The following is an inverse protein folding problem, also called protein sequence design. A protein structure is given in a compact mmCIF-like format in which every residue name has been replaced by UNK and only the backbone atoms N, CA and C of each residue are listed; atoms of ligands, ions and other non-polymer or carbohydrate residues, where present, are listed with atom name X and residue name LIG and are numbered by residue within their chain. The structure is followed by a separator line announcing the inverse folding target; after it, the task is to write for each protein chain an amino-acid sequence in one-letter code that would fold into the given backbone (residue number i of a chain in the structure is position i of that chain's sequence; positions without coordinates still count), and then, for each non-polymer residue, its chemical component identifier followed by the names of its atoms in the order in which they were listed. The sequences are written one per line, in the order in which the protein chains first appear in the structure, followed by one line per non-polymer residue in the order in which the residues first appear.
data_IF_476050322647
#
_entry.id   IF_476050322647
#
_cell.length_a   1.000
_cell.length_b   1.000
_cell.length_c   1.000
_cell.angle_alpha   90.00
_cell.angle_beta   90.00
_cell.angle_gamma   90.00
#
_symmetry.space_group_name_H-M   'P 1'
#
loop_
_entity.id
_entity.type
_entity.pdbx_description
1 polymer ?
#
# COMPACT_ATOMS: atom_id res chain seq x y z
N UNK A 1 21.28 -4.61 -7.10
CA UNK A 1 19.54 -4.84 -7.49
C UNK A 1 19.66 -3.91 -9.26
N UNK A 2 19.04 -4.46 -10.09
CA UNK A 2 18.73 -4.13 -11.37
C UNK A 2 17.08 -3.68 -10.96
N UNK A 3 17.10 -1.98 -11.62
CA UNK A 3 15.79 -1.60 -11.84
C UNK A 3 14.62 -2.19 -11.99
N UNK A 4 15.02 -3.65 -12.62
CA UNK A 4 13.94 -4.52 -13.08
C UNK A 4 13.19 -4.92 -11.66
N UNK A 5 13.67 -5.47 -10.67
CA UNK A 5 13.11 -5.74 -9.43
C UNK A 5 11.88 -4.49 -9.33
N UNK A 6 12.35 -3.65 -9.08
CA UNK A 6 11.08 -2.78 -8.77
C UNK A 6 9.61 -2.49 -9.86
N UNK A 7 10.16 -2.79 -11.11
CA UNK A 7 9.34 -2.92 -12.47
C UNK A 7 8.70 -4.05 -12.36
N UNK A 8 9.11 -5.49 -11.74
CA UNK A 8 8.60 -6.22 -11.86
C UNK A 8 7.05 -6.52 -10.64
N UNK A 9 7.26 -5.66 -9.78
CA UNK A 9 6.24 -5.65 -8.87
C UNK A 9 5.47 -4.83 -9.30
N UNK A 10 5.40 -4.17 -10.29
CA UNK A 10 4.60 -2.81 -10.92
C UNK A 10 4.40 -1.43 -9.79
N UNK A 11 6.11 -1.49 -8.98
CA UNK A 11 6.11 -0.43 -7.90
C UNK A 11 7.02 0.90 -8.95
N UNK A 12 6.74 0.82 -10.02
CA UNK A 12 7.19 1.82 -10.14
C UNK A 12 7.31 3.76 -9.52
N UNK A 13 8.83 3.66 -9.18
CA UNK A 13 8.12 5.37 -8.72
C UNK A 13 7.89 6.20 -9.68
N UNK A 14 7.59 7.04 -8.67
CA UNK A 14 7.26 8.52 -9.31
C UNK A 14 7.80 9.52 -9.49
N UNK A 15 8.79 9.83 -11.04
CA UNK A 15 9.82 10.78 -11.27
C UNK A 15 9.25 11.63 -12.44
N UNK A 16 10.13 12.87 -12.10
CA UNK A 16 10.24 13.94 -13.54
C UNK A 16 11.83 14.73 -13.32
N UNK A 17 12.27 15.22 -14.24
CA UNK A 17 13.16 15.66 -14.70
C UNK A 17 13.28 16.92 -13.69
N UNK A 18 12.22 17.38 -13.71
CA UNK A 18 12.66 19.05 -13.00
C UNK A 18 11.47 19.06 -11.83
N UNK A 19 11.50 17.73 -11.16
CA UNK A 19 10.78 17.17 -9.40
C UNK A 19 11.95 17.07 -8.88
N UNK A 20 12.09 17.83 -7.64
CA UNK A 20 13.90 17.25 -6.86
C UNK A 20 14.05 15.65 -6.38
N UNK A 21 12.95 15.27 -6.23
CA UNK A 21 12.74 13.73 -5.64
C UNK A 21 12.23 12.48 -6.74
N UNK A 22 12.93 11.52 -6.23
CA UNK A 22 12.16 9.96 -6.69
C UNK A 22 11.28 9.27 -5.40
N UNK A 23 10.05 9.28 -6.25
CA UNK A 23 9.18 8.49 -4.74
C UNK A 23 8.92 7.22 -5.13
N UNK A 24 8.75 6.71 -4.09
CA UNK A 24 8.58 5.05 -3.96
C UNK A 24 7.25 4.87 -3.40
N UNK A 25 6.82 3.80 -3.88
CA UNK A 25 5.52 3.32 -3.07
C UNK A 25 5.06 2.21 -3.18
N UNK A 26 4.66 1.49 -2.41
CA UNK A 26 3.55 0.19 -2.93
C UNK A 26 1.89 0.41 -2.40
N UNK A 27 1.55 -0.92 -2.53
CA UNK A 27 0.41 -0.95 -3.14
C UNK A 27 -0.34 -0.96 -0.88
N UNK A 28 -1.24 -0.45 -0.91
CA UNK A 28 -2.16 -0.16 0.37
C UNK A 28 -1.26 0.66 1.41
N UNK A 29 -0.33 1.64 1.03
CA UNK A 29 0.54 2.25 1.76
C UNK A 29 0.71 3.53 1.27
N UNK A 30 -1.15 4.11 0.98
CA UNK A 30 -1.27 5.79 0.41
C UNK A 30 -0.76 6.07 -0.93
N UNK A 31 -0.57 5.41 -2.09
CA UNK A 31 -0.16 5.37 -3.03
C UNK A 31 -0.61 6.37 -3.95
N UNK A 32 -2.21 6.35 -3.57
CA UNK A 32 -2.99 7.26 -4.61
C UNK A 32 -3.17 8.55 -4.10
N UNK A 33 -2.81 9.17 -2.31
CA UNK A 33 -2.78 9.98 -1.79
C UNK A 33 -1.37 11.07 -2.47
N UNK A 34 0.06 10.06 -2.58
CA UNK A 34 1.32 10.48 -3.06
C UNK A 34 1.65 11.02 -4.34
N UNK A 35 0.17 10.45 -5.18
CA UNK A 35 0.53 10.33 -6.77
C UNK A 35 -0.55 11.47 -6.67
N UNK A 36 -1.78 11.55 -6.24
CA UNK A 36 -2.27 12.95 -6.67
C UNK A 36 -1.42 14.48 -5.77
N UNK A 37 -0.57 14.29 -4.64
CA UNK A 37 0.66 14.99 -4.75
C UNK A 37 1.87 15.30 -5.57
N UNK A 38 1.90 14.19 -5.86
CA UNK A 38 2.94 14.39 -7.14
C UNK A 38 2.61 14.85 -8.22
N UNK A 39 1.94 14.48 -9.06
CA UNK A 39 1.03 15.13 -10.09
C UNK A 39 0.54 16.69 -9.93
N UNK A 40 0.20 16.62 -9.04
CA UNK A 40 -0.21 18.68 -8.23
C UNK A 40 1.31 19.13 -8.33
N UNK A 41 2.61 18.62 -7.58
CA UNK A 41 3.89 19.43 -7.75
C UNK A 41 4.36 19.87 -9.43
N UNK A 42 4.00 18.45 -10.41
CA UNK A 42 4.14 19.05 -11.67
C UNK A 42 2.99 19.60 -12.57
N UNK A 43 2.19 19.94 -11.98
CA UNK A 43 1.39 20.39 -12.78
C UNK A 43 0.13 19.78 -13.72
N UNK A 44 0.15 18.85 -13.41
CA UNK A 44 -0.46 17.56 -13.98
C UNK A 44 -1.52 17.17 -13.31
N UNK A 45 -2.17 17.48 -12.02
CA UNK A 45 -2.93 16.96 -10.99
C UNK A 45 -4.23 17.00 -11.95
N UNK A 46 -4.93 17.97 -12.49
CA UNK A 46 -6.42 18.73 -13.17
C UNK A 46 -6.32 17.55 -14.45
N UNK A 47 -4.98 17.75 -15.77
CA UNK A 47 -5.49 16.85 -16.74
C UNK A 47 -5.57 15.22 -15.90
N UNK A 48 -5.02 14.87 -15.32
CA UNK A 48 -4.51 13.43 -14.56
C UNK A 48 -6.07 12.75 -13.84
N UNK A 49 -6.69 13.79 -13.24
CA UNK A 49 -8.11 13.41 -12.70
C UNK A 49 -9.38 14.18 -13.79
N UNK A 50 -9.07 14.59 -14.37
CA UNK A 50 -9.77 14.81 -15.89
C UNK A 50 -10.19 13.45 -16.93
N UNK A 51 -8.55 12.60 -16.95
CA UNK A 51 -8.61 11.59 -17.52
C UNK A 51 -9.48 10.94 -16.87
N UNK A 52 -9.32 9.72 -15.50
CA UNK A 52 -9.82 9.50 -14.78
C UNK A 52 -10.14 9.67 -13.44
N UNK A 53 -11.28 9.28 -12.50
CA UNK A 53 -11.04 9.83 -11.48
C UNK A 53 -9.86 8.72 -10.16
N UNK A 54 -9.82 7.59 -11.01
CA UNK A 54 -8.74 6.62 -9.85
C UNK A 54 -7.73 7.05 -11.01
N UNK A 55 -6.53 8.07 -10.33
CA UNK A 55 -5.37 8.98 -10.80
C UNK A 55 -4.17 7.79 -11.20
N UNK A 56 -4.55 6.50 -10.57
CA UNK A 56 -3.65 5.71 -11.35
C UNK A 56 -3.62 5.11 -12.55
N UNK A 57 -4.62 5.08 -13.63
CA UNK A 57 -5.03 4.74 -15.24
C UNK A 57 -4.08 5.77 -15.58
N UNK A 58 -4.14 7.21 -15.05
CA UNK A 58 -4.07 8.37 -16.22
C UNK A 58 -2.24 7.58 -15.69
N UNK A 59 -1.85 7.66 -14.81
CA UNK A 59 -0.03 7.16 -13.93
C UNK A 59 0.32 6.19 -15.05
N UNK A 60 -0.39 5.14 -15.26
CA UNK A 60 0.01 4.21 -15.73
C UNK A 60 -0.56 3.87 -17.50
N UNK A 61 -1.41 4.78 -17.79
CA UNK A 61 -1.98 4.46 -19.32
C UNK A 61 -1.43 5.94 -20.28
N UNK A 62 -0.72 6.62 -19.51
CA UNK A 62 -0.36 8.17 -20.02
C UNK A 62 0.94 8.65 -19.73
N UNK A 63 1.27 8.76 -18.07
CA UNK A 63 2.54 9.70 -17.96
C UNK A 63 3.56 8.42 -18.08
N UNK A 64 3.71 7.39 -17.49
CA UNK A 64 4.55 6.40 -17.28
C UNK A 64 4.84 5.45 -18.55
N UNK A 65 4.09 5.28 -19.37
CA UNK A 65 3.67 4.57 -20.62
C UNK A 65 4.52 5.22 -21.75
N UNK A 66 5.51 5.64 -21.36
CA UNK A 66 7.02 6.41 -22.23
C UNK A 66 8.01 5.63 -22.07
N UNK A 67 8.85 5.03 -23.31
CA UNK A 67 10.01 3.99 -22.98
C UNK A 67 11.10 5.18 -22.40
N UNK A 68 11.14 6.72 -22.70
CA UNK A 68 11.75 7.32 -22.72
C UNK A 68 11.94 7.79 -20.72
N UNK A 69 10.69 7.68 -19.96
CA UNK A 69 10.10 7.23 -18.71
C UNK A 69 11.11 6.44 -17.65
N UNK A 70 11.23 5.31 -18.46
CA UNK A 70 12.56 4.41 -17.51
C UNK A 70 13.88 4.93 -17.65
N UNK A 71 14.30 5.14 -19.08
CA UNK A 71 15.48 5.60 -19.22
C UNK A 71 16.22 6.36 -18.00
N UNK A 72 15.37 7.78 -18.17
CA UNK A 72 15.75 8.93 -17.42
C UNK A 72 15.52 8.32 -15.90
N UNK A 73 14.06 7.48 -15.36
CA UNK A 73 14.26 7.36 -14.00
C UNK A 73 15.74 6.59 -13.79
N UNK A 74 16.09 5.94 -14.55
CA UNK A 74 17.00 5.05 -14.11
C UNK A 74 18.10 5.93 -14.18
N UNK A 75 18.85 6.44 -15.10
CA UNK A 75 19.43 7.64 -15.13
C UNK A 75 19.41 8.57 -13.90
N UNK A 76 18.21 8.74 -13.59
CA UNK A 76 17.91 9.90 -12.31
C UNK A 76 18.59 8.43 -11.12
N UNK A 77 18.48 7.49 -10.58
CA UNK A 77 18.77 6.24 -9.69
C UNK A 77 20.33 6.18 -9.74
N UNK A 78 21.10 5.92 -10.68
CA UNK A 78 22.17 5.69 -11.02
C UNK A 78 22.99 6.97 -10.60
N UNK A 79 22.10 8.14 -11.17
CA UNK A 79 23.70 9.30 -10.75
C UNK A 79 23.21 10.16 -9.20
N UNK A 80 22.58 9.62 -8.56
CA UNK A 80 22.28 9.57 -7.25
C UNK A 80 22.12 11.33 -6.78
N UNK A 81 21.75 11.98 -8.04
CA UNK A 81 21.81 13.44 -7.50
C UNK A 81 20.59 13.90 -7.07
N UNK A 82 19.41 12.78 -6.95
CA UNK A 82 17.95 13.65 -6.16
C UNK A 82 18.02 12.37 -5.25
N UNK A 83 17.50 13.30 -4.36
CA UNK A 83 17.06 12.89 -3.13
C UNK A 83 15.65 11.35 -3.36
N UNK A 84 15.40 10.48 -2.43
CA UNK A 84 14.77 9.55 -2.78
C UNK A 84 13.76 8.85 -1.73
N UNK A 85 12.72 9.23 -1.39
CA UNK A 85 11.60 8.69 -0.67
C UNK A 85 10.74 7.37 -0.81
N UNK A 86 10.55 6.73 0.23
CA UNK A 86 9.44 5.93 -0.18
C UNK A 86 8.38 5.89 0.89
N UNK A 87 7.01 6.03 0.56
CA UNK A 87 6.06 6.25 1.24
C UNK A 87 5.65 4.42 1.64
N UNK A 88 5.78 4.60 3.01
CA UNK A 88 5.48 3.36 4.02
C UNK A 88 4.60 3.24 4.94
N UNK A 89 3.82 2.30 5.10
CA UNK A 89 2.89 2.27 6.22
C UNK A 89 2.88 1.24 7.27
N UNK A 90 2.64 1.73 8.57
CA UNK A 90 2.83 0.73 9.55
C UNK A 90 2.14 -0.69 9.16
N UNK A 91 2.93 -1.98 9.24
CA UNK A 91 2.78 -3.31 8.70
C UNK A 91 1.29 -3.86 9.47
N UNK A 92 1.11 -3.62 10.37
CA UNK A 92 -0.24 -3.84 11.43
C UNK A 92 -1.81 -3.33 10.43
N UNK A 93 -1.54 -1.94 10.33
CA UNK A 93 -2.54 -1.23 9.89
C UNK A 93 -2.45 -1.60 8.42
N UNK A 94 -1.94 -2.46 7.69
CA UNK A 94 -1.56 -2.31 6.34
C UNK A 94 -2.07 -4.07 5.80
N UNK A 95 -1.77 -4.64 6.95
CA UNK A 95 -2.26 -6.18 6.60
C UNK A 95 -4.03 -6.09 7.28
N UNK A 96 -4.57 -5.14 8.10
CA UNK A 96 -5.90 -4.77 8.09
C UNK A 96 -6.25 -4.67 6.73
N UNK A 97 -5.96 -3.67 6.00
CA UNK A 97 -6.16 -2.73 5.04
C UNK A 97 -6.63 -3.71 3.63
N UNK A 98 -5.71 -4.41 3.96
CA UNK A 98 -5.28 -5.65 2.64
C UNK A 98 -6.22 -6.81 2.41
N UNK A 99 -6.55 -7.23 3.70
CA UNK A 99 -7.87 -7.44 4.65
C UNK A 99 -9.03 -7.03 3.77
N UNK A 100 -9.19 -5.87 4.43
CA UNK A 100 -10.76 -5.64 3.58
C UNK A 100 -10.52 -4.95 2.42
N UNK A 101 -9.58 -5.53 1.18
CA UNK A 101 -9.80 -5.45 -0.12
C UNK A 101 -10.40 -7.01 -0.25
N UNK A 102 -10.43 -7.98 0.02
CA UNK A 102 -11.30 -8.91 0.29
C UNK A 102 -12.88 -8.74 0.44
N UNK A 103 -13.55 -7.35 0.90
CA UNK A 103 -14.65 -7.24 1.28
C UNK A 103 -15.57 -6.72 -0.52
N UNK A 104 -15.68 -7.75 -0.51
CA UNK A 104 -16.88 -7.84 -2.38
C UNK A 104 -18.11 -6.68 -2.03
N UNK A 105 -18.43 -6.38 -3.05
CA UNK A 105 -20.11 -5.35 -2.99
C UNK A 105 -21.01 -6.43 -2.54
N UNK A 106 -21.93 -6.14 -2.62
CA UNK A 106 -23.41 -7.11 -2.51
C UNK A 106 -23.78 -8.16 -3.25
N UNK A 107 -23.74 -9.28 -3.12
CA UNK A 107 -23.98 -10.14 -4.22
C UNK A 107 -23.06 -10.07 -5.27
N UNK A 108 -21.70 -9.77 -5.03
CA UNK A 108 -20.37 -10.09 -5.68
C UNK A 108 -19.35 -11.19 -4.82
N UNK A 109 -18.98 -12.31 -5.99
CA UNK A 109 -18.06 -12.53 -4.65
C UNK A 109 -17.05 -12.46 -5.35
N UNK A 110 -15.89 -12.30 -3.51
CA UNK A 110 -14.45 -12.01 -4.36
C UNK A 110 -13.83 -13.13 -4.95
N UNK A 111 -13.45 -12.76 -6.34
CA UNK A 111 -12.46 -14.29 -6.64
C UNK A 111 -11.04 -14.73 -5.66
N UNK A 112 -10.73 -13.70 -4.66
CA UNK A 112 -9.39 -13.88 -3.90
C UNK A 112 -9.84 -15.15 -2.73
N UNK A 113 -11.33 -15.48 -2.71
CA UNK A 113 -12.12 -15.93 -1.48
C UNK A 113 -11.34 -17.64 -2.05
N UNK A 114 -11.67 -17.50 -3.20
CA UNK A 114 -11.31 -19.53 -3.61
C UNK A 114 -10.56 -19.84 -3.31
N UNK A 115 -9.12 -19.65 -3.69
CA UNK A 115 -7.67 -19.64 -3.48
C UNK A 115 -7.27 -19.85 -2.20
N UNK A 116 -7.78 -18.75 -0.65
CA UNK A 116 -7.98 -18.72 0.45
C UNK A 116 -8.34 -20.12 0.97
N UNK A 117 -9.78 -20.20 0.63
CA UNK A 117 -11.15 -21.21 1.38
C UNK A 117 -10.30 -23.06 0.95
N UNK A 118 -9.39 -22.76 -0.41
CA UNK A 118 -8.97 -24.12 -0.85
C UNK A 118 -7.51 -24.25 -0.31
N UNK A 119 -7.01 -23.42 0.02
CA UNK A 119 -5.77 -23.41 1.35
C UNK A 119 -6.42 -23.86 2.65
N UNK A 120 -7.40 -22.97 3.27
CA UNK A 120 -7.80 -23.48 5.13
C UNK A 120 -8.33 -24.37 4.64
N UNK A 121 -9.42 -25.02 3.87
CA UNK A 121 -10.22 -25.81 3.98
C UNK A 121 -9.99 -27.17 3.03
N UNK A 122 -9.20 -27.23 2.22
CA UNK A 122 -8.88 -28.17 1.20
C UNK A 122 -10.26 -28.30 0.00
N UNK A 123 -11.35 -27.15 0.03
CA UNK A 123 -12.47 -27.23 -1.27
C UNK A 123 -12.55 -25.71 -1.43
N UNK A 124 -12.47 -25.02 -3.06
CA UNK A 124 -12.74 -23.93 -3.32
C UNK A 124 -14.74 -23.50 -3.34
N UNK A 125 -15.06 -24.74 -3.20
CA UNK A 125 -16.54 -25.09 -3.76
C UNK A 125 -17.31 -25.33 -1.90
N UNK A 126 -16.96 -24.11 -1.54
CA UNK A 126 -17.67 -23.63 -0.24
C UNK A 126 -18.46 -22.64 0.27
N UNK A 127 -19.18 -22.46 1.09
CA UNK A 127 -19.61 -21.28 1.77
C UNK A 127 -19.13 -20.70 2.75
N UNK A 128 -18.03 -21.57 3.27
CA UNK A 128 -16.78 -21.26 4.88
C UNK A 128 -16.23 -20.32 4.84
N UNK A 129 -16.53 -19.62 5.78
CA UNK A 129 -15.81 -18.08 6.45
C UNK A 129 -14.40 -17.86 6.05
N UNK A 130 -14.43 -16.78 5.64
CA UNK A 130 -12.84 -16.11 6.06
C UNK A 130 -12.62 -15.10 6.86
N UNK A 131 -11.65 -15.40 7.87
CA UNK A 131 -11.35 -14.81 9.01
C UNK A 131 -9.81 -14.04 8.94
N UNK A 132 -9.84 -12.74 9.13
CA UNK A 132 -8.29 -12.23 8.94
C UNK A 132 -7.62 -13.28 9.58
N UNK A 133 -7.62 -13.71 10.54
CA UNK A 133 -6.70 -15.27 10.87
C UNK A 133 -6.52 -16.33 10.19
N UNK A 134 -6.99 -16.55 8.87
CA UNK A 134 -7.22 -17.55 8.09
C UNK A 134 -6.61 -16.92 6.86
N UNK A 135 -6.89 -15.85 6.69
CA UNK A 135 -5.86 -14.55 5.68
C UNK A 135 -4.34 -14.59 6.54
N UNK A 136 -4.15 -14.65 6.91
CA UNK A 136 -2.89 -14.54 7.76
C UNK A 136 -2.02 -15.50 7.06
N UNK A 137 -2.76 -16.70 7.67
CA UNK A 137 -2.33 -18.17 7.40
C UNK A 137 -2.31 -18.01 6.04
N UNK A 138 -3.13 -18.16 4.81
CA UNK A 138 -2.62 -18.19 3.86
C UNK A 138 -1.60 -17.16 3.33
N UNK A 139 -1.45 -16.02 3.64
CA UNK A 139 -0.25 -14.92 3.44
C UNK A 139 1.05 -15.51 3.61
N UNK A 140 0.84 -16.40 4.87
CA UNK A 140 2.50 -16.94 5.36
C UNK A 140 2.48 -17.93 4.44
N UNK A 141 2.11 -18.92 4.34
CA UNK A 141 2.28 -19.98 3.09
C UNK A 141 2.98 -19.13 1.75
N UNK A 142 1.65 -18.42 1.55
CA UNK A 142 1.96 -17.44 -0.37
C UNK A 142 3.32 -17.02 -0.27
N UNK A 143 4.15 -16.47 1.02
CA UNK A 143 5.42 -15.39 0.54
C UNK A 143 6.63 -16.63 0.73
N UNK A 144 6.50 -17.68 0.28
CA UNK A 144 7.90 -18.15 -0.61
C UNK A 144 7.48 -18.08 -2.34
N UNK A 145 6.85 -17.56 -2.78
CA UNK A 145 6.94 -17.04 -4.54
C UNK A 145 5.92 -15.49 -4.11
N UNK A 146 7.15 -14.50 -4.07
CA UNK A 146 6.44 -13.02 -4.21
C UNK A 146 6.18 -12.48 -5.81
N UNK A 147 6.54 -13.07 -6.39
CA UNK A 147 5.94 -13.06 -7.91
C UNK A 147 4.85 -13.04 -8.26
N UNK A 148 4.43 -14.15 -7.63
CA UNK A 148 3.07 -14.94 -8.17
C UNK A 148 1.77 -14.16 -7.30
N UNK A 149 2.59 -13.35 -6.38
CA UNK A 149 1.17 -13.18 -5.43
C UNK A 149 0.53 -11.87 -5.06
N UNK A 150 -0.82 -11.13 -5.44
CA UNK A 150 -1.18 -10.11 -5.67
C UNK A 150 -0.27 -9.03 -4.54
N UNK A 151 0.60 -7.77 -5.50
CA UNK A 151 1.28 -6.91 -4.72
C UNK A 151 0.42 -6.07 -3.54
N UNK A 152 -0.64 -6.14 -3.71
CA UNK A 152 -1.85 -6.03 -2.52
C UNK A 152 -1.49 -6.34 -1.31
N UNK A 153 -1.34 -7.87 -1.00
CA UNK A 153 -1.27 -8.67 -0.36
C UNK A 153 -0.01 -8.62 0.25
N UNK A 154 0.95 -8.99 -0.29
CA UNK A 154 2.31 -9.24 -0.11
C UNK A 154 3.12 -7.92 0.83
N UNK A 155 4.29 -8.08 1.29
CA UNK A 155 5.36 -6.95 2.51
C UNK A 155 5.40 -5.88 1.21
N UNK A 156 5.78 -4.71 1.78
CA UNK A 156 5.95 -3.46 1.03
C UNK A 156 7.54 -3.41 0.49
N UNK A 157 8.75 -4.02 1.26
CA UNK A 157 10.23 -3.74 1.25
C UNK A 157 10.01 -5.07 -0.06
N UNK A 158 10.90 -4.37 -0.97
CA UNK A 158 11.41 -5.05 -2.22
C UNK A 158 13.02 -5.34 -1.58
N UNK A 159 13.39 -6.85 -1.61
CA UNK A 159 14.46 -7.15 -1.25
C UNK A 159 16.10 -6.13 -2.53
N UNK A 160 16.82 -5.47 -1.59
CA UNK A 160 17.84 -4.63 -2.52
C UNK A 160 17.48 -2.67 -2.63
N UNK A 161 16.25 -2.43 -2.29
CA UNK A 161 15.81 -1.52 -2.50
C UNK A 161 16.24 -0.45 -1.69
N UNK A 162 16.72 -0.48 -0.89
CA UNK A 162 17.57 0.34 0.21
C UNK A 162 19.16 0.97 -0.73
N UNK A 163 19.62 0.03 -1.60
CA UNK A 163 20.60 0.51 -2.99
C UNK A 163 19.77 2.15 -3.35
N UNK A 164 18.52 2.08 -3.32
CA UNK A 164 17.92 3.68 -4.23
C UNK A 164 17.15 3.83 -3.16
N UNK A 165 16.39 3.82 -1.91
CA UNK A 165 15.80 4.18 -1.08
C UNK A 165 16.43 4.78 0.37
N UNK A 166 16.90 6.02 0.23
CA UNK A 166 17.47 6.07 1.36
C UNK A 166 16.43 6.90 2.70
N UNK A 167 15.20 7.71 2.37
CA UNK A 167 14.78 8.03 3.54
C UNK A 167 13.13 7.55 3.31
N UNK A 168 12.35 7.93 4.37
CA UNK A 168 10.87 7.52 4.59
C UNK A 168 9.80 8.39 4.56
N UNK A 169 8.78 8.35 4.27
CA UNK A 169 7.50 9.50 4.38
C UNK A 169 6.81 8.02 4.81
N UNK A 170 5.83 8.56 6.14
CA UNK A 170 5.32 7.56 6.96
C UNK A 170 3.98 7.93 6.51
N UNK A 171 3.15 6.96 6.30
CA UNK A 171 1.72 7.54 5.94
C UNK A 171 0.81 7.95 7.07
N UNK A 172 0.97 7.36 8.26
CA UNK A 172 0.08 7.61 9.52
C UNK A 172 0.41 8.92 9.95
N UNK A 173 1.88 9.97 9.44
CA UNK A 173 1.95 11.43 9.85
C UNK A 173 2.22 12.12 8.23
N UNK A 174 1.34 11.76 7.10
CA UNK A 174 1.63 11.83 5.77
C UNK A 174 1.01 13.53 5.59
N UNK A 175 0.51 14.34 6.31
CA UNK A 175 0.42 15.57 5.85
C UNK A 175 1.49 16.70 6.29
N UNK A 176 1.82 16.73 7.34
CA UNK A 176 3.39 16.83 7.99
C UNK A 176 4.61 16.60 7.31
N UNK A 177 4.67 15.53 6.93
CA UNK A 177 6.06 14.76 5.76
C UNK A 177 5.39 16.03 5.19
N UNK A 178 4.95 15.90 3.67
CA UNK A 178 4.78 16.69 3.29
C UNK A 178 4.76 18.28 2.60
N UNK A 179 3.94 18.44 4.09
CA UNK A 179 4.47 19.68 4.09
C UNK A 179 5.79 20.10 4.67
N UNK A 180 6.54 19.03 5.34
CA UNK A 180 7.94 19.42 5.79
C UNK A 180 8.86 19.48 4.56
N UNK A 181 8.51 18.54 3.62
CA UNK A 181 8.82 18.07 2.30
C UNK A 181 8.88 19.54 1.20
N UNK A 182 7.88 19.98 1.43
CA UNK A 182 7.24 20.99 0.39
C UNK A 182 8.21 22.69 1.28
N UNK A 183 8.90 22.46 2.11
CA UNK A 183 9.53 23.23 2.74
C UNK A 183 10.90 23.39 2.55
N UNK A 184 11.55 21.92 2.69
CA UNK A 184 12.83 21.37 2.48
C UNK A 184 12.87 21.93 1.12
N UNK A 185 12.38 20.98 -0.16
CA UNK A 185 12.71 20.98 -1.58
C UNK A 185 12.18 22.82 -2.25
N UNK A 186 11.54 23.43 -1.50
CA UNK A 186 11.01 24.82 -2.24
C UNK A 186 9.77 24.49 -3.18
N UNK A 187 8.67 23.28 -2.78
CA UNK A 187 7.98 22.76 -3.74
C UNK A 187 6.69 23.53 -3.21
N UNK A 188 5.76 23.57 -4.50
CA UNK A 188 4.01 24.30 -4.09
C UNK A 188 3.45 24.00 -3.08
N UNK A 189 3.10 25.01 -2.13
CA UNK A 189 2.42 23.88 -1.25
C UNK A 189 1.15 23.77 -1.52
N UNK A 190 0.56 22.11 -1.56
CA UNK A 190 -0.38 21.80 -1.77
C UNK A 190 -1.84 21.65 -0.91
N UNK A 191 -3.10 21.58 -1.67
CA UNK A 191 -3.86 21.59 -0.57
C UNK A 191 -4.32 20.14 -0.31
N UNK A 192 -3.55 19.89 0.38
CA UNK A 192 -3.60 18.49 1.33
C UNK A 192 -4.64 17.74 1.18
N UNK A 193 -5.96 18.49 1.91
CA UNK A 193 -7.45 18.45 2.25
C UNK A 193 -8.32 18.42 1.17
N UNK A 194 -7.51 18.26 -0.20
CA UNK A 194 -8.43 18.36 -1.42
C UNK A 194 -7.64 16.59 -2.17
N UNK A 195 -5.78 16.95 -2.00
CA UNK A 195 -5.20 15.97 -2.50
C UNK A 195 -5.27 14.26 -1.63
N UNK A 196 -5.85 14.30 -0.22
CA UNK A 196 -5.18 13.39 0.03
C UNK A 196 -7.15 12.79 0.76
N UNK A 197 -7.82 13.35 0.32
CA UNK A 197 -9.50 12.62 0.18
C UNK A 197 -9.55 11.64 -0.76
N UNK A 198 -9.47 10.74 -0.29
CA UNK A 198 -10.37 9.36 -1.12
C UNK A 198 -11.38 8.54 -0.38
N UNK A 199 -11.95 8.22 -1.25
CA UNK A 199 -13.00 6.89 -0.87
C UNK A 199 -12.32 5.30 -0.34
N UNK A 200 -10.85 5.70 -0.42
CA UNK A 200 -10.12 4.33 0.28
C UNK A 200 -9.57 4.53 1.21
N UNK A 201 -9.47 6.08 1.82
CA UNK A 201 -9.50 6.47 2.96
C UNK A 201 -10.22 6.74 4.23
N UNK A 202 -10.56 5.22 4.78
CA UNK A 202 -11.75 5.33 5.67
C UNK A 202 -10.96 5.34 7.70
N UNK A 203 -9.80 5.28 7.36
CA UNK A 203 -9.47 5.04 8.93
C UNK A 203 -10.19 5.77 9.58
N UNK A 204 -10.80 7.36 9.44
CA UNK A 204 -11.41 7.85 10.31
C UNK A 204 -12.80 7.37 10.63
N UNK A 205 -13.62 6.81 9.63
CA UNK A 205 -14.87 6.02 10.04
C UNK A 205 -14.74 5.08 10.40
N UNK A 206 -13.50 4.36 11.29
CA UNK A 206 -13.12 3.17 12.02
C UNK A 206 -13.38 3.21 12.88
N UNK A 207 -14.98 2.97 13.62
CA UNK A 207 -15.81 3.00 14.80
C UNK A 207 -15.80 1.92 15.49
N UNK A 208 -16.01 1.02 15.49
CA UNK A 208 -15.99 -0.56 15.65
C UNK A 208 -15.14 -1.40 16.07
N UNK A 209 -15.70 -0.88 17.39
CA UNK A 209 -14.03 -1.70 18.29
C UNK A 209 -15.03 -3.03 18.63
N UNK A 210 -13.80 -4.05 18.98
CA UNK A 210 -13.85 -5.38 19.04
C UNK A 210 -13.61 -6.50 19.00
N UNK A 211 -13.76 -7.96 18.80
CA UNK A 211 -12.30 -8.93 18.56
C UNK A 211 -13.09 -9.28 17.19
N UNK A 212 -12.60 -9.22 16.62
CA UNK A 212 -12.30 -9.62 15.06
C UNK A 212 -11.72 -10.39 14.05
N UNK A 213 -10.42 -11.21 15.20
CA UNK A 213 -9.41 -11.66 14.45
C UNK A 213 -9.92 -12.81 13.90
N UNK A 214 -11.04 -13.46 14.26
CA UNK A 214 -12.16 -14.87 14.20
C UNK A 214 -13.24 -14.58 13.19
N UNK A 215 -13.33 -13.24 13.33
CA UNK A 215 -14.54 -12.74 12.49
C UNK A 215 -15.52 -12.88 10.72
N UNK A 216 -16.03 -13.18 10.34
CA UNK A 216 -16.12 -13.51 9.11
C UNK A 216 -16.54 -12.38 8.27
N UNK A 217 -15.49 -12.49 7.46
CA UNK A 217 -15.66 -10.70 6.30
C UNK A 217 -16.38 -11.18 5.38
N UNK A 218 -17.09 -12.52 5.19
CA UNK A 218 -18.25 -12.77 4.14
C UNK A 218 -19.48 -12.90 4.29
N UNK A 219 -19.64 -12.75 5.96
CA UNK A 219 -20.83 -12.42 6.33
C UNK A 219 -21.70 -11.08 5.58
N UNK A 220 -22.36 -10.89 4.72
CA UNK A 220 -23.37 -9.59 4.71
C UNK A 220 -23.21 -8.47 6.18
N UNK A 221 -23.70 -8.78 6.92
CA UNK A 221 -23.26 -8.45 8.61
C UNK A 221 -22.36 -7.93 9.32
N UNK A 222 -20.67 -8.19 8.10
CA UNK A 222 -20.03 -7.88 9.08
C UNK A 222 -19.95 -6.42 9.04
N UNK A 223 -19.03 -5.65 10.26
CA UNK A 223 -19.19 -4.13 10.06
C UNK A 223 -18.04 -3.61 8.98
N UNK A 224 -18.35 -2.45 8.47
CA UNK A 224 -17.91 -2.30 7.30
C UNK A 224 -16.05 -1.61 7.63
N UNK A 225 -16.53 -1.35 8.77
CA UNK A 225 -15.44 -0.33 9.20
C UNK A 225 -14.95 -0.41 11.05
N UNK A 226 -14.44 -2.05 11.36
CA UNK A 226 -13.97 -1.90 13.00
C UNK A 226 -12.43 -1.30 12.62
N UNK A 227 -12.03 -0.87 13.90
CA UNK A 227 -10.49 -0.66 14.33
C UNK A 227 -9.71 -1.23 13.88
N UNK A 228 -8.70 -1.22 13.37
CA UNK A 228 -7.35 -1.83 13.22
C UNK A 228 -6.82 -2.91 14.14
N UNK A 229 -6.92 -2.25 15.35
CA UNK A 229 -6.72 -2.42 16.80
C UNK A 229 -7.32 -3.89 16.98
N UNK A 230 -8.65 -4.25 16.51
CA UNK A 230 -9.75 -5.23 17.29
C UNK A 230 -9.31 -6.36 16.34
N UNK A 231 -8.55 -6.60 15.10
CA UNK A 231 -8.14 -7.78 14.38
C UNK A 231 -7.13 -8.35 15.11
N UNK A 232 -6.48 -8.02 15.86
CA UNK A 232 -4.67 -8.45 16.61
C UNK A 232 -5.43 -8.93 18.01
N UNK A 233 -5.12 -10.02 18.09
CA UNK A 233 -5.26 -10.82 19.37
C UNK A 233 -3.57 -11.56 19.52
N UNK A 234 -3.24 -12.09 20.50
CA UNK A 234 -1.56 -12.69 20.44
C UNK A 234 -1.47 -13.56 19.28
N UNK A 235 -2.05 -14.38 18.59
CA UNK A 235 -1.58 -15.63 17.17
C UNK A 235 -1.50 -14.54 16.46
N UNK A 236 -2.66 -13.72 16.19
CA UNK A 236 -2.65 -12.75 15.02
C UNK A 236 -1.21 -11.72 14.77
N UNK A 237 -1.17 -10.99 15.90
CA UNK A 237 0.21 -10.05 16.03
C UNK A 237 1.59 -11.13 15.78
N UNK A 238 1.49 -12.13 16.39
CA UNK A 238 2.74 -13.38 15.71
C UNK A 238 2.65 -13.42 14.56
N UNK A 239 1.26 -14.36 13.75
CA UNK A 239 1.69 -13.96 12.42
C UNK A 239 1.56 -12.80 11.72
N UNK A 240 1.24 -11.84 12.04
CA UNK A 240 1.75 -10.36 11.28
C UNK A 240 3.33 -9.93 11.32
N UNK A 241 4.03 -10.55 12.22
CA UNK A 241 4.74 -9.73 12.98
C UNK A 241 6.16 -11.02 11.64
N UNK A 242 5.74 -12.12 11.60
CA UNK A 242 6.35 -13.11 10.87
C UNK A 242 6.38 -12.72 9.25
N UNK A 243 5.06 -12.76 8.84
CA UNK A 243 4.93 -12.21 7.91
C UNK A 243 5.14 -10.67 7.25
N UNK A 244 5.37 -9.86 7.98
CA UNK A 244 6.16 -8.50 7.62
C UNK A 244 7.26 -8.42 8.42
N UNK A 245 8.04 -9.20 8.34
CA UNK A 245 9.21 -8.77 9.61
C UNK A 245 9.99 -7.98 8.76
N UNK A 246 10.44 -7.89 7.36
CA UNK A 246 11.25 -7.01 6.50
C UNK A 246 10.52 -5.40 6.71
N UNK A 247 9.23 -5.60 6.57
CA UNK A 247 8.49 -4.13 6.82
C UNK A 247 9.32 -3.47 7.90
N UNK A 248 8.96 -4.25 9.45
CA UNK A 248 9.00 -3.76 10.37
C UNK A 248 10.28 -3.25 11.00
N UNK A 249 11.51 -3.96 10.08
CA UNK A 249 12.87 -3.94 10.66
C UNK A 249 13.85 -2.86 9.73
N UNK A 250 13.07 -2.77 8.49
CA UNK A 250 13.60 -2.12 7.26
C UNK A 250 13.54 -0.62 7.57
N UNK A 251 12.07 -0.65 7.90
CA UNK A 251 11.26 0.85 7.95
C UNK A 251 11.42 1.40 9.35
N UNK A 252 11.82 0.32 10.26
CA UNK A 252 12.31 0.65 11.58
C UNK A 252 10.73 1.24 12.54
N UNK A 253 9.81 0.41 11.85
CA UNK A 253 8.21 0.19 13.25
C UNK A 253 8.12 -0.61 14.39
N UNK A 254 7.57 0.27 15.36
CA UNK A 254 7.50 -0.41 16.73
C UNK A 254 7.49 -1.99 16.23
N UNK A 255 7.60 -3.11 16.50
CA UNK A 255 6.71 -4.19 16.97
C UNK A 255 5.30 -4.08 18.07
N UNK A 256 5.30 -3.25 18.77
CA UNK A 256 3.69 -3.08 19.27
C UNK A 256 2.94 -2.77 18.85
N UNK A 257 1.52 -3.43 18.73
CA UNK A 257 0.49 -3.49 18.11
C UNK A 257 -0.06 -2.38 18.33
N UNK A 258 -1.07 -1.24 17.82
CA UNK A 258 -1.66 -0.66 17.93
C UNK A 258 -2.21 -0.17 18.89
N UNK A 259 -2.18 0.87 19.50
CA UNK A 259 -2.99 0.83 20.94
C UNK A 259 -4.45 1.04 20.73
N UNK A 260 -5.30 0.12 21.20
CA UNK A 260 -6.14 0.10 22.07
C UNK A 260 -7.46 1.56 22.56
#
# INVERSE_FOLDING_TARGET
MSISNIINYGRVPHFNPNFPLILFWSQKSGCTSLAHWFFYQINLFKPAIKYNSFIHHYENDIYKNSSDYFVELAAALYTKKKDTYKLVRNPYTRAVSSFFSLIAPPYIENPAWKPIRSFYYGTNNCNKPISFKIFLYYLKEQMTDLEQVDPHLIQQYVPGEEEFVTEYIYLENFSNEIVRLEQIYQLKTSPLHILTKSWHHQKDNAVFKGTFADADITDPLFPRLPTYDSFYNHETIQLAQDIFNKDFSTYKYPLTPLKK
#
